data_IF_783760656771
#
_entry.id   IF_783760656771
#
_cell.length_a   1.000
_cell.length_b   1.000
_cell.length_c   1.000
_cell.angle_alpha   90.00
_cell.angle_beta   90.00
_cell.angle_gamma   90.00
#
_symmetry.space_group_name_H-M   'P 1'
#
loop_
_entity.id
_entity.type
_entity.pdbx_description
1 polymer ?
#
# COMPACT_ATOMS: atom_id res chain seq x y z
N UNK A 1 54.09 33.90 3.68
CA UNK A 1 53.11 32.69 3.13
C UNK A 1 52.02 32.47 3.78
N UNK A 2 50.83 32.71 3.24
CA UNK A 2 49.46 32.69 4.06
C UNK A 2 48.71 32.10 3.08
N UNK A 3 48.66 30.56 3.31
CA UNK A 3 47.60 29.88 1.87
C UNK A 3 46.53 29.74 2.80
N UNK A 4 45.26 30.83 2.42
CA UNK A 4 43.95 31.04 3.06
C UNK A 4 43.50 29.82 2.03
N UNK A 5 43.22 28.48 2.31
CA UNK A 5 42.80 27.51 1.87
C UNK A 5 41.44 26.95 2.64
N UNK A 6 40.99 27.88 3.39
CA UNK A 6 39.52 27.26 4.37
C UNK A 6 38.22 27.03 3.66
N UNK A 7 37.78 27.93 2.80
CA UNK A 7 36.58 28.08 1.74
C UNK A 7 35.98 26.42 1.15
N UNK A 8 36.71 25.83 1.04
CA UNK A 8 36.55 24.63 0.08
C UNK A 8 36.14 23.64 1.36
N UNK A 9 37.00 23.36 2.72
CA UNK A 9 36.29 22.48 3.05
C UNK A 9 35.17 23.00 4.11
N UNK A 10 35.14 23.81 4.27
CA UNK A 10 33.37 24.16 4.45
C UNK A 10 32.46 23.95 3.75
N UNK A 11 31.98 24.17 2.22
CA UNK A 11 31.63 23.79 1.64
C UNK A 11 31.53 22.02 1.36
N UNK A 12 32.83 21.53 1.41
CA UNK A 12 32.28 20.32 1.31
C UNK A 12 31.98 19.32 2.84
N UNK A 13 31.81 20.18 3.83
CA UNK A 13 31.34 19.92 5.22
C UNK A 13 30.03 20.22 5.04
N UNK A 14 29.66 21.11 4.31
CA UNK A 14 28.26 21.63 4.37
C UNK A 14 27.30 20.88 3.10
N UNK A 15 28.32 20.36 2.29
CA UNK A 15 27.31 19.21 1.47
C UNK A 15 27.44 18.07 1.84
N UNK A 16 28.45 17.26 3.03
CA UNK A 16 28.33 16.37 3.27
C UNK A 16 27.00 15.93 4.99
N UNK A 17 26.61 17.27 5.04
CA UNK A 17 25.95 17.41 6.21
C UNK A 17 24.65 17.33 5.18
N UNK A 18 24.49 18.34 4.01
CA UNK A 18 23.43 18.35 3.19
C UNK A 18 22.82 16.45 3.23
N UNK A 19 24.06 15.53 2.40
CA UNK A 19 23.97 14.45 1.88
C UNK A 19 23.31 13.62 3.09
N UNK A 20 24.30 14.05 4.60
CA UNK A 20 23.35 13.20 5.42
C UNK A 20 22.18 13.36 6.22
N UNK A 21 21.70 14.79 5.62
CA UNK A 21 20.52 15.02 6.74
C UNK A 21 19.29 14.40 5.06
N UNK A 22 19.73 13.91 4.38
CA UNK A 22 19.20 13.21 3.12
C UNK A 22 19.29 11.81 3.42
N UNK A 23 20.19 11.04 4.47
CA UNK A 23 19.75 10.01 4.85
C UNK A 23 19.40 9.44 5.95
N UNK A 24 18.95 10.56 6.89
CA UNK A 24 18.18 10.55 7.98
C UNK A 24 16.62 10.26 7.46
N UNK A 25 16.30 9.38 6.96
CA UNK A 25 15.02 9.12 6.71
C UNK A 25 13.98 9.67 7.79
N UNK A 26 13.31 11.35 7.76
CA UNK A 26 12.30 11.44 8.37
C UNK A 26 11.50 9.60 8.53
N UNK A 27 11.04 9.50 9.97
CA UNK A 27 10.12 8.76 10.30
C UNK A 27 8.89 9.44 9.46
N UNK A 28 8.37 8.15 8.98
CA UNK A 28 7.11 7.95 7.80
C UNK A 28 5.92 8.25 8.26
N UNK A 29 4.70 8.84 8.16
CA UNK A 29 3.24 9.25 8.70
C UNK A 29 3.30 8.05 10.08
N UNK A 30 2.64 8.35 10.68
CA UNK A 30 1.95 8.08 11.97
C UNK A 30 0.76 7.49 11.68
N UNK A 31 0.19 7.96 10.76
CA UNK A 31 -1.66 7.80 10.18
C UNK A 31 -1.37 8.21 8.57
N UNK A 32 -1.90 7.23 7.84
CA UNK A 32 -1.99 7.57 6.58
C UNK A 32 -3.14 6.83 6.05
N UNK A 33 -4.12 7.74 5.56
CA UNK A 33 -5.47 7.78 4.88
C UNK A 33 -4.96 7.11 3.19
N UNK A 34 -6.06 6.12 2.41
CA UNK A 34 -5.63 6.28 0.95
C UNK A 34 -7.19 5.44 0.84
N UNK A 35 -7.09 5.34 -0.70
CA UNK A 35 -8.46 4.62 -1.57
C UNK A 35 -7.76 3.95 -2.20
N UNK A 36 -8.34 2.52 -2.22
CA UNK A 36 -7.92 1.60 -3.07
C UNK A 36 -9.27 1.16 -3.99
N UNK A 37 -8.99 1.77 -5.57
CA UNK A 37 -9.32 1.18 -6.27
C UNK A 37 -9.40 -0.19 -6.99
N UNK A 38 -10.27 -1.18 -6.67
CA UNK A 38 -9.98 -2.36 -7.72
C UNK A 38 -11.75 -1.70 -8.73
N UNK A 39 -10.90 -2.29 -9.97
CA UNK A 39 -11.79 -2.80 -11.19
C UNK A 39 -11.87 -4.47 -11.97
N UNK A 40 -12.90 -4.48 -11.88
CA UNK A 40 -13.31 -6.09 -12.04
C UNK A 40 -13.64 -6.46 -13.64
N UNK A 41 -13.41 -5.22 -14.46
CA UNK A 41 -13.72 -5.17 -16.16
C UNK A 41 -12.88 -5.46 -17.01
N UNK A 42 -12.46 -6.31 -17.82
CA UNK A 42 -11.85 -6.46 -18.79
C UNK A 42 -11.81 -5.28 -20.18
N UNK A 43 -10.11 -5.07 -20.40
CA UNK A 43 -9.66 -5.83 -20.48
C UNK A 43 -8.24 -5.28 -19.47
N UNK A 44 -8.77 -3.93 -18.40
CA UNK A 44 -8.28 -3.09 -17.64
C UNK A 44 -8.20 -3.26 -15.98
N UNK A 45 -9.02 -4.66 -15.73
CA UNK A 45 -9.31 -5.07 -14.58
C UNK A 45 -7.86 -5.33 -13.54
N UNK A 46 -7.84 -5.02 -12.50
CA UNK A 46 -6.93 -5.40 -11.37
C UNK A 46 -7.02 -6.32 -10.66
N UNK A 47 -7.83 -6.84 -10.70
CA UNK A 47 -8.40 -8.24 -10.30
C UNK A 47 -8.27 -9.47 -11.14
N UNK A 48 -7.87 -10.43 -10.74
CA UNK A 48 -8.04 -11.92 -11.24
C UNK A 48 -8.10 -12.93 -10.60
N UNK A 49 -9.21 -14.08 -10.91
CA UNK A 49 -9.05 -15.10 -10.33
C UNK A 49 -7.82 -16.16 -10.80
N UNK A 50 -7.00 -16.53 -9.71
CA UNK A 50 -5.34 -17.11 -10.59
C UNK A 50 -5.74 -18.72 -10.34
N UNK A 51 -6.39 -19.01 -9.22
CA UNK A 51 -6.89 -20.69 -9.48
C UNK A 51 -8.27 -21.00 -8.25
N UNK A 52 -8.83 -21.88 -8.68
CA UNK A 52 -9.61 -22.46 -7.94
C UNK A 52 -9.72 -23.75 -7.85
N UNK A 53 -10.45 -24.24 -6.90
CA UNK A 53 -10.61 -25.88 -6.32
C UNK A 53 -11.41 -26.51 -7.80
N UNK A 54 -12.27 -26.08 -7.89
CA UNK A 54 -13.33 -26.63 -8.77
C UNK A 54 -13.21 -26.07 -10.20
N UNK A 55 -12.16 -25.53 -10.93
CA UNK A 55 -11.80 -24.97 -12.05
C UNK A 55 -12.90 -24.08 -12.72
N UNK A 56 -13.93 -23.91 -11.62
CA UNK A 56 -15.13 -22.33 -12.12
C UNK A 56 -14.35 -21.29 -11.67
N UNK A 57 -14.41 -20.58 -11.88
CA UNK A 57 -13.40 -18.70 -12.17
C UNK A 57 -14.38 -18.30 -10.69
N UNK A 58 -14.97 -18.78 -9.84
CA UNK A 58 -15.89 -18.16 -8.85
C UNK A 58 -15.31 -17.66 -7.54
N UNK A 59 -15.08 -16.69 -7.82
CA UNK A 59 -14.73 -15.53 -6.78
C UNK A 59 -14.99 -15.72 -5.08
N UNK A 60 -15.72 -16.40 -4.72
CA UNK A 60 -16.10 -16.59 -3.47
C UNK A 60 -16.09 -18.08 -2.95
N UNK A 61 -15.57 -19.42 -3.71
CA UNK A 61 -15.44 -20.04 -3.85
C UNK A 61 -14.10 -20.41 -2.65
N UNK A 62 -14.63 -21.21 -1.88
CA UNK A 62 -13.81 -21.69 -0.70
C UNK A 62 -12.11 -22.38 -1.50
N UNK A 63 -10.84 -21.40 -1.11
CA UNK A 63 -9.93 -21.76 -1.65
C UNK A 63 -9.33 -21.27 -2.87
N UNK A 64 -10.37 -19.95 -3.50
CA UNK A 64 -10.17 -19.81 -4.79
C UNK A 64 -9.02 -19.03 -4.15
N UNK A 65 -7.93 -18.33 -5.04
CA UNK A 65 -6.98 -17.20 -4.81
C UNK A 65 -7.27 -16.53 -6.00
N UNK A 66 -6.74 -15.05 -5.78
CA UNK A 66 -6.73 -14.13 -6.44
C UNK A 66 -5.64 -13.05 -6.62
N UNK A 67 -5.22 -12.50 -7.53
CA UNK A 67 -3.91 -11.52 -7.83
C UNK A 67 -4.22 -10.50 -8.16
N UNK A 68 -3.78 -9.45 -7.51
CA UNK A 68 -4.60 -7.97 -7.57
C UNK A 68 -3.62 -6.76 -7.45
N UNK A 69 -3.99 -5.87 -8.37
CA UNK A 69 -3.15 -4.70 -8.46
C UNK A 69 -3.50 -3.66 -8.82
N UNK A 70 -4.30 -3.37 -7.74
CA UNK A 70 -5.46 -2.18 -7.38
C UNK A 70 -4.51 -0.96 -7.17
N UNK A 71 -5.20 0.05 -7.92
CA UNK A 71 -4.66 1.26 -7.26
C UNK A 71 -4.93 2.38 -6.53
N UNK A 72 -3.89 2.60 -5.81
CA UNK A 72 -3.97 3.51 -4.27
C UNK A 72 -4.04 5.48 -4.78
N UNK A 73 -5.41 5.85 -4.26
CA UNK A 73 -5.49 7.61 -4.91
C UNK A 73 -5.59 7.96 -3.11
N UNK A 74 -5.60 9.33 -3.55
CA UNK A 74 -5.38 10.13 -2.21
C UNK A 74 -6.88 10.10 -1.19
N UNK A 75 -8.01 10.55 -2.02
CA UNK A 75 -9.47 11.21 -2.27
C UNK A 75 -10.16 9.92 -2.89
N UNK A 76 -11.38 9.60 -2.59
CA UNK A 76 -12.30 8.83 -3.31
C UNK A 76 -12.75 9.22 -4.41
N UNK A 77 -12.26 10.44 -4.81
CA UNK A 77 -12.20 10.93 -6.45
C UNK A 77 -11.37 10.24 -7.37
N UNK A 78 -12.38 9.57 -8.95
CA UNK A 78 -11.57 8.97 -9.37
C UNK A 78 -10.16 9.06 -9.97
N UNK A 79 -10.64 10.91 -10.18
CA UNK A 79 -8.94 11.56 -11.02
C UNK A 79 -8.11 12.11 -10.31
N UNK A 80 -8.70 11.83 -8.22
CA UNK A 80 -7.18 12.19 -7.63
C UNK A 80 -6.31 11.70 -7.34
N UNK A 81 -5.12 12.19 -7.04
CA UNK A 81 -3.93 12.08 -7.00
C UNK A 81 -3.34 10.58 -6.86
N UNK A 82 -2.74 9.74 -7.66
CA UNK A 82 -2.71 8.29 -7.79
C UNK A 82 -1.02 8.46 -6.07
N UNK A 83 -0.83 7.60 -5.63
CA UNK A 83 -0.35 7.13 -4.20
C UNK A 83 0.50 6.56 -4.86
N UNK A 84 0.32 5.51 -5.68
CA UNK A 84 0.23 3.58 -5.37
C UNK A 84 -0.44 2.96 -6.02
N UNK A 85 0.11 1.57 -5.34
CA UNK A 85 -0.69 0.52 -6.06
C UNK A 85 -0.70 -0.28 -4.67
N UNK A 86 -2.01 -1.19 -4.70
CA UNK A 86 -1.92 -2.41 -3.81
C UNK A 86 -1.34 -3.31 -4.34
N UNK A 87 -0.38 -4.64 -3.87
CA UNK A 87 0.15 -5.78 -5.14
C UNK A 87 -0.10 -7.19 -3.92
N UNK A 88 -0.47 -7.84 -4.02
CA UNK A 88 -0.14 -9.62 -3.98
C UNK A 88 -1.62 -10.10 -3.94
N UNK A 89 -1.96 -10.91 -3.14
CA UNK A 89 -2.76 -12.43 -3.20
C UNK A 89 -4.38 -12.38 -1.98
N UNK A 90 -5.44 -13.03 -2.76
CA UNK A 90 -6.46 -12.75 -1.77
C UNK A 90 -6.89 -14.42 -1.90
N UNK A 91 -7.26 -14.76 -0.68
CA UNK A 91 -7.86 -16.04 -0.30
C UNK A 91 -9.22 -16.05 -0.37
N UNK A 92 -10.43 -17.03 -0.71
CA UNK A 92 -11.10 -17.29 -0.03
C UNK A 92 -11.52 -17.63 0.53
N UNK A 93 -11.92 -17.56 2.13
CA UNK A 93 -11.75 -18.95 3.40
C UNK A 93 -13.43 -19.78 3.38
N UNK A 94 -13.56 -20.85 4.35
CA UNK A 94 -14.51 -21.65 4.32
C UNK A 94 -15.99 -20.67 5.11
N UNK A 95 -15.74 -19.56 5.78
CA UNK A 95 -16.72 -19.21 6.33
C UNK A 95 -17.11 -17.60 5.63
N UNK A 96 -16.79 -17.96 4.69
CA UNK A 96 -17.24 -16.83 3.77
C UNK A 96 -16.45 -15.44 3.59
N UNK A 97 -15.23 -15.20 4.73
CA UNK A 97 -14.63 -14.42 4.93
C UNK A 97 -12.92 -14.75 3.90
N UNK A 98 -12.26 -13.39 3.59
CA UNK A 98 -11.14 -13.65 2.66
C UNK A 98 -9.74 -13.52 3.90
N UNK A 99 -8.80 -13.91 3.44
CA UNK A 99 -7.39 -13.44 3.67
C UNK A 99 -6.59 -13.55 2.73
N UNK A 100 -6.13 -11.86 3.19
CA UNK A 100 -5.12 -11.26 2.13
C UNK A 100 -3.64 -10.85 2.96
N UNK A 101 -2.58 -10.76 1.69
CA UNK A 101 -1.24 -10.91 1.79
C UNK A 101 -1.04 -9.65 0.87
N UNK A 102 -0.40 -8.34 1.32
CA UNK A 102 -0.39 -7.25 0.16
C UNK A 102 0.57 -6.57 0.61
N UNK A 103 1.44 -5.75 -0.31
CA UNK A 103 2.08 -4.15 -0.13
C UNK A 103 1.57 -3.50 -0.73
N UNK A 104 1.12 -2.08 0.11
CA UNK A 104 1.00 -0.61 -0.53
C UNK A 104 2.28 -0.74 -1.16
N UNK A 105 2.32 0.06 -2.11
CA UNK A 105 3.53 0.22 -3.20
C UNK A 105 2.85 1.36 -3.38
N UNK A 106 3.98 2.44 -2.42
CA UNK A 106 3.86 4.13 -2.43
C UNK A 106 5.34 4.57 -3.16
N UNK A 107 4.88 5.46 -4.76
CA UNK A 107 5.71 5.60 -6.03
C UNK A 107 5.40 7.51 -5.94
N UNK A 108 5.12 8.13 -4.88
CA UNK A 108 5.44 9.32 -4.97
C UNK A 108 6.67 10.27 -3.75
N UNK A 109 7.42 11.36 -4.60
CA UNK A 109 8.39 12.13 -3.76
C UNK A 109 8.36 11.95 -1.94
N UNK A 110 6.96 12.35 -1.78
CA UNK A 110 7.15 12.21 0.18
C UNK A 110 6.50 10.75 0.55
N UNK A 111 5.94 10.10 0.01
CA UNK A 111 5.69 8.60 0.26
C UNK A 111 6.49 7.83 -0.71
N UNK A 112 7.40 6.94 -0.65
CA UNK A 112 8.32 5.96 -1.42
C UNK A 112 8.34 5.05 -0.71
N UNK A 113 8.16 3.77 -0.79
CA UNK A 113 8.54 2.67 -0.60
C UNK A 113 7.60 1.88 -0.69
N UNK A 114 7.65 0.32 0.53
CA UNK A 114 6.27 -0.57 0.75
C UNK A 114 6.08 -0.55 2.14
N UNK A 115 4.67 -0.68 2.54
CA UNK A 115 4.26 -1.51 3.80
C UNK A 115 3.47 -2.54 3.72
N UNK A 116 4.06 -3.99 4.27
CA UNK A 116 3.08 -4.81 3.97
C UNK A 116 2.42 -5.41 5.60
N UNK A 117 1.60 -6.06 4.62
CA UNK A 117 0.02 -6.51 5.71
C UNK A 117 -0.14 -7.56 5.04
N UNK A 118 -1.03 -8.05 6.16
CA UNK A 118 -1.91 -9.40 6.26
C UNK A 118 -3.21 -9.92 6.91
N UNK A 119 -4.35 -10.49 6.97
CA UNK A 119 -5.00 -10.63 8.02
C UNK A 119 -5.84 -11.26 7.11
N UNK A 120 -6.93 -11.03 8.14
CA UNK A 120 -8.70 -11.48 7.59
C UNK A 120 -9.43 -10.66 7.95
N UNK A 121 -10.59 -10.44 6.21
CA UNK A 121 -11.44 -9.43 6.21
C UNK A 121 -12.97 -10.23 5.90
N UNK A 122 -14.15 -9.27 6.75
CA UNK A 122 -15.03 -10.30 5.82
C UNK A 122 -15.44 -10.42 4.60
N UNK A 123 -16.70 -11.27 4.06
CA UNK A 123 -17.14 -11.14 2.46
C UNK A 123 -17.48 -9.67 1.62
N UNK A 124 -17.19 -8.86 2.52
CA UNK A 124 -17.87 -7.55 1.79
C UNK A 124 -16.16 -6.78 1.99
N UNK A 125 -15.19 -7.40 2.41
CA UNK A 125 -13.37 -6.70 2.66
C UNK A 125 -13.48 -5.42 3.76
N UNK A 126 -14.41 -5.99 4.97
CA UNK A 126 -13.72 -4.63 5.99
C UNK A 126 -13.29 -5.67 7.11
N UNK A 127 -12.49 -4.78 7.88
CA UNK A 127 -12.03 -5.47 8.98
C UNK A 127 -10.47 -5.07 9.37
N UNK A 128 -9.51 -5.45 9.96
CA UNK A 128 -8.46 -4.86 10.25
C UNK A 128 -7.20 -6.04 9.60
N UNK A 129 -6.04 -5.03 9.15
CA UNK A 129 -5.12 -5.92 8.69
C UNK A 129 -4.06 -5.78 9.39
N UNK A 130 -3.21 -6.19 9.58
CA UNK A 130 -1.61 -5.94 10.48
C UNK A 130 -0.68 -5.41 9.60
N UNK A 131 -0.32 -4.10 10.29
CA UNK A 131 1.33 -4.13 9.45
C UNK A 131 2.72 -5.12 9.89
N UNK A 132 2.92 -5.70 8.79
CA UNK A 132 3.65 -6.92 8.83
C UNK A 132 5.54 -6.06 9.31
N UNK A 133 5.61 -4.96 8.37
CA UNK A 133 6.81 -4.53 7.78
C UNK A 133 6.65 -3.13 7.24
N UNK A 134 7.48 -2.36 6.70
CA UNK A 134 7.70 -1.52 5.55
C UNK A 134 9.59 -1.34 5.30
N UNK A 135 9.58 -0.61 3.89
CA UNK A 135 10.14 -0.38 3.18
C UNK A 135 10.41 1.06 2.83
N UNK A 136 12.10 1.57 2.27
CA UNK A 136 12.20 3.25 1.73
C UNK A 136 11.57 3.64 3.16
N UNK A 137 10.73 4.93 3.27
CA UNK A 137 9.88 6.02 3.88
C UNK A 137 9.76 4.91 5.56
N UNK A 138 8.96 3.66 5.05
CA UNK A 138 8.34 3.14 5.68
C UNK A 138 9.05 1.95 6.42
N UNK A 139 10.33 2.18 6.69
CA UNK A 139 11.24 1.55 7.15
C UNK A 139 11.15 0.69 8.75
N UNK A 140 10.88 -0.08 8.98
CA UNK A 140 10.33 -0.33 10.33
C UNK A 140 9.37 -0.31 11.34
N UNK A 141 8.42 0.52 10.12
CA UNK A 141 6.65 0.38 10.26
C UNK A 141 6.20 -0.61 11.12
N UNK A 142 5.28 -0.59 11.67
CA UNK A 142 4.61 -1.74 12.53
C UNK A 142 3.46 -0.94 12.83
N UNK A 143 2.09 -1.63 13.06
CA UNK A 143 0.86 -1.22 13.54
C UNK A 143 -0.31 -1.71 12.76
N UNK A 144 -1.36 -1.37 12.39
CA UNK A 144 -2.75 -2.30 11.41
C UNK A 144 -3.15 -0.91 10.91
N UNK A 145 -4.09 -1.51 9.53
CA UNK A 145 -4.51 -0.93 8.98
C UNK A 145 -6.12 -1.29 8.77
N UNK A 146 -6.83 0.00 9.14
CA UNK A 146 -8.47 -0.60 9.07
C UNK A 146 -9.27 -0.33 7.77
N UNK A 147 -9.59 -1.25 7.14
CA UNK A 147 -10.17 -0.99 5.57
C UNK A 147 -11.51 -1.61 5.78
N UNK A 148 -12.28 -0.57 4.82
CA UNK A 148 -13.92 -0.57 4.99
C UNK A 148 -13.71 -0.16 3.43
N UNK A 149 -15.37 -1.59 3.13
CA UNK A 149 -16.06 -1.25 1.78
C UNK A 149 -16.65 0.23 1.56
N UNK A 150 -16.10 1.29 0.56
CA UNK A 150 -17.30 2.62 0.31
C UNK A 150 -18.34 1.93 -0.52
N UNK A 151 -20.17 2.36 -0.10
CA UNK A 151 -20.62 2.51 -0.41
C UNK A 151 -20.87 2.76 -2.21
N UNK A 152 -20.87 2.24 -2.52
CA UNK A 152 -21.53 1.99 -4.07
C UNK A 152 -22.19 0.81 -4.83
N UNK A 153 -23.32 1.73 -5.73
CA UNK A 153 -23.77 0.50 -6.81
C UNK A 153 -23.20 0.03 -7.94
N UNK A 154 -21.84 0.50 -8.15
CA UNK A 154 -21.67 -0.27 -9.11
C UNK A 154 -20.92 -1.24 -9.06
N UNK A 155 -21.26 -2.56 -9.01
CA UNK A 155 -20.20 -3.90 -8.55
C UNK A 155 -19.07 -4.24 -9.20
N UNK A 156 -18.79 -3.39 -10.80
CA UNK A 156 -17.51 -3.38 -10.91
C UNK A 156 -16.59 -2.46 -10.81
N UNK A 157 -17.02 -1.88 -10.45
CA UNK A 157 -15.63 -0.41 -9.89
C UNK A 157 -15.74 -0.93 -8.06
N UNK A 158 -14.75 -1.62 -7.41
CA UNK A 158 -15.12 -1.53 -5.79
C UNK A 158 -13.76 -0.28 -4.96
N UNK A 159 -14.11 0.35 -4.62
CA UNK A 159 -13.10 1.12 -3.73
C UNK A 159 -13.42 1.32 -2.65
N UNK A 160 -12.18 0.80 -1.72
CA UNK A 160 -12.05 0.98 0.23
C UNK A 160 -11.10 1.77 0.44
N UNK A 161 -11.75 2.26 1.42
CA UNK A 161 -10.81 3.33 1.94
C UNK A 161 -10.08 2.57 3.26
N UNK A 162 -8.43 2.79 3.64
CA UNK A 162 -7.79 2.45 4.19
C UNK A 162 -7.32 3.59 5.12
N UNK A 163 -7.15 3.23 5.93
CA UNK A 163 -6.86 4.14 7.69
C UNK A 163 -5.74 3.24 8.04
N UNK A 164 -4.22 3.62 7.89
CA UNK A 164 -3.22 3.42 8.69
C UNK A 164 -2.74 3.75 9.49
N UNK A 165 -2.95 2.87 10.56
CA UNK A 165 -1.58 3.45 12.02
C UNK A 165 -0.89 2.78 11.81
N UNK A 166 0.53 3.88 12.22
CA UNK A 166 1.74 3.58 12.07
C UNK A 166 2.56 3.92 13.07
N UNK A 167 3.71 2.93 13.61
CA UNK A 167 4.70 2.77 14.26
C UNK A 167 5.65 2.68 13.72
N UNK A 168 7.02 3.44 14.26
CA UNK A 168 8.35 2.93 14.05
C UNK A 168 9.63 2.66 15.29
#
# INVERSE_FOLDING_TARGET
MEYRKLPALFVLVALMAAISSRLVCADGPDMLVNYEFENRVAPDNTVVVSATPSGNLSVSEFGTVRVVTNVIRETIEPDSRVLGKVVGLVNSLKDDSIYLTFDFVYETPELMGTIGMQGRLNAAGNGELEVTGGTGSFRFARGYCETTLVASSDPANIVFKNVLHLKY
#
